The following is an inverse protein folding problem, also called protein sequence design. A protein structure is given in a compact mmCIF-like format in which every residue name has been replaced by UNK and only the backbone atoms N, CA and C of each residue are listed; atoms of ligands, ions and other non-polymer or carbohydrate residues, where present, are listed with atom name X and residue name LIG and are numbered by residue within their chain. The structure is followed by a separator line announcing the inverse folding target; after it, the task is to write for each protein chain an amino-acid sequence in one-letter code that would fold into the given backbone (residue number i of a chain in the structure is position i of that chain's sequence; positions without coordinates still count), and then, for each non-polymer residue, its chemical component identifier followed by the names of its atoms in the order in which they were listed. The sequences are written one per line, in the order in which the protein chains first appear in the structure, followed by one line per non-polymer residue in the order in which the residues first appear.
data_IF_631089039320
#
_entry.id   IF_631089039320
#
_cell.length_a   1.000
_cell.length_b   1.000
_cell.length_c   1.000
_cell.angle_alpha   90.00
_cell.angle_beta   90.00
_cell.angle_gamma   90.00
#
_symmetry.space_group_name_H-M   'P 1'
#
loop_
_entity.id
_entity.type
_entity.pdbx_description
1 polymer ?
#
# COMPACT_ATOMS: atom_id res chain seq x y z
N UNK A 1 57.43 56.01 21.31
CA UNK A 1 55.83 56.06 22.03
C UNK A 1 55.13 56.58 20.91
N UNK A 2 54.33 56.11 19.74
CA UNK A 2 53.10 55.10 20.50
C UNK A 2 52.39 54.44 19.61
N UNK A 3 52.72 53.45 19.71
CA UNK A 3 51.34 52.17 20.04
C UNK A 3 50.82 51.48 18.46
N UNK A 4 51.37 51.27 17.10
CA UNK A 4 50.65 50.47 16.33
C UNK A 4 49.52 49.85 17.25
N UNK A 5 47.99 49.71 16.80
CA UNK A 5 47.04 48.87 17.00
C UNK A 5 46.40 48.87 15.89
N UNK A 6 46.61 47.47 15.23
CA UNK A 6 46.10 46.95 14.63
C UNK A 6 44.81 46.79 14.43
N UNK A 7 43.55 47.16 13.31
CA UNK A 7 42.21 46.76 13.44
C UNK A 7 42.13 45.01 14.26
N UNK A 8 41.14 45.22 15.48
CA UNK A 8 41.27 43.88 15.71
C UNK A 8 40.40 43.03 14.33
N UNK A 9 41.31 42.30 14.18
CA UNK A 9 40.70 41.61 12.83
C UNK A 9 39.19 40.89 13.08
N UNK A 10 38.22 40.95 12.15
CA UNK A 10 37.45 39.87 11.81
C UNK A 10 37.26 39.33 12.56
N UNK A 11 36.85 38.75 13.77
CA UNK A 11 36.45 37.58 14.26
C UNK A 11 35.49 37.19 13.42
N UNK A 12 36.28 36.07 12.48
CA UNK A 12 35.85 35.36 11.45
C UNK A 12 34.05 34.94 12.30
N UNK A 13 33.10 35.20 12.01
CA UNK A 13 32.17 33.86 11.76
C UNK A 13 32.64 32.97 10.90
N UNK A 14 33.49 32.26 11.53
CA UNK A 14 33.52 30.51 11.30
C UNK A 14 32.54 30.24 12.05
N UNK A 15 31.16 30.41 11.50
CA UNK A 15 30.43 29.21 11.28
C UNK A 15 30.88 28.18 10.84
N UNK A 16 31.48 27.34 11.08
CA UNK A 16 31.20 26.04 10.69
C UNK A 16 29.64 25.83 10.72
N UNK A 17 28.88 25.85 9.47
CA UNK A 17 28.14 25.35 8.89
C UNK A 17 28.60 23.95 8.76
N UNK A 18 28.60 23.36 9.76
CA UNK A 18 28.30 21.16 9.84
C UNK A 18 26.90 21.40 8.46
N UNK A 19 27.81 21.60 7.23
CA UNK A 19 26.82 21.34 6.05
C UNK A 19 26.66 20.10 6.03
N UNK A 20 25.71 19.53 6.59
CA UNK A 20 24.91 17.79 6.83
C UNK A 20 23.71 18.44 5.79
N UNK A 21 23.68 17.51 4.75
CA UNK A 21 22.83 17.53 4.13
C UNK A 21 21.32 16.28 4.09
N UNK A 22 20.11 16.83 4.22
CA UNK A 22 19.14 16.16 4.91
C UNK A 22 18.98 15.33 3.54
N UNK A 23 17.92 14.10 3.76
CA UNK A 23 17.59 13.39 2.81
C UNK A 23 17.24 12.17 2.93
N UNK A 24 16.46 11.32 2.31
CA UNK A 24 16.03 10.12 2.54
C UNK A 24 17.72 9.17 2.72
N UNK A 25 17.87 8.52 4.37
CA UNK A 25 18.87 7.47 4.70
C UNK A 25 18.60 6.17 4.78
N UNK A 26 17.20 5.37 4.27
CA UNK A 26 16.65 4.33 4.40
C UNK A 26 16.98 3.73 2.98
N UNK A 27 17.89 2.84 3.29
CA UNK A 27 18.41 1.89 1.74
C UNK A 27 16.70 1.57 1.38
N UNK A 28 15.81 0.67 2.37
CA UNK A 28 14.49 0.39 1.36
C UNK A 28 13.60 1.60 0.51
N UNK A 29 14.29 2.51 1.05
CA UNK A 29 13.42 3.46 0.29
C UNK A 29 13.53 3.62 -1.03
N UNK A 30 12.60 3.97 -1.99
CA UNK A 30 12.84 4.32 -3.53
C UNK A 30 13.68 5.37 -3.58
N UNK A 31 13.88 6.45 -2.91
CA UNK A 31 14.48 7.85 -3.24
C UNK A 31 15.68 8.15 -2.47
N UNK A 32 15.86 6.45 -1.97
CA UNK A 32 17.27 6.63 -1.20
C UNK A 32 18.61 7.76 -1.77
N UNK A 33 19.17 8.19 -0.96
CA UNK A 33 20.29 9.57 -1.06
C UNK A 33 21.38 8.91 -0.23
N UNK A 34 22.24 8.49 -0.83
CA UNK A 34 23.51 7.92 -0.26
C UNK A 34 24.54 9.26 0.06
N UNK A 35 24.29 10.32 -0.64
CA UNK A 35 24.57 10.95 -0.11
C UNK A 35 24.27 12.22 1.30
N UNK A 36 22.56 11.58 1.38
CA UNK A 36 22.41 12.17 3.14
C UNK A 36 23.15 11.97 4.13
N UNK A 37 23.44 13.26 5.27
CA UNK A 37 24.24 12.61 6.40
C UNK A 37 22.76 12.16 7.84
N UNK A 38 21.54 12.75 7.15
CA UNK A 38 20.52 12.23 8.07
C UNK A 38 19.23 12.53 7.41
N UNK A 39 18.32 11.32 7.97
CA UNK A 39 16.82 11.49 7.47
C UNK A 39 16.32 12.86 7.38
N UNK A 40 15.55 13.21 6.17
CA UNK A 40 14.83 14.39 6.25
C UNK A 40 13.36 14.24 6.23
N UNK A 41 13.22 12.88 6.55
CA UNK A 41 11.71 12.96 6.34
C UNK A 41 11.24 13.02 4.90
N UNK A 42 11.94 12.49 4.06
CA UNK A 42 11.49 12.40 2.70
C UNK A 42 11.14 11.05 2.03
N UNK A 43 11.67 10.29 2.67
CA UNK A 43 11.49 8.74 2.41
C UNK A 43 10.28 8.18 1.73
N UNK A 44 10.15 7.26 0.65
CA UNK A 44 9.04 7.08 -0.33
C UNK A 44 9.71 5.76 -0.32
N UNK A 45 8.28 5.02 0.31
CA UNK A 45 8.30 3.35 0.00
C UNK A 45 7.30 2.90 -0.91
N UNK A 46 7.12 1.68 -1.10
CA UNK A 46 7.08 1.07 -1.63
C UNK A 46 6.98 -0.82 -1.74
N UNK A 47 5.45 -1.53 -1.82
CA UNK A 47 5.13 -2.47 -1.66
C UNK A 47 4.23 -2.80 -2.94
N UNK A 48 4.07 -4.18 -3.05
CA UNK A 48 3.09 -4.89 -3.73
C UNK A 48 1.75 -5.59 -3.15
N UNK A 49 1.07 -5.19 -2.70
CA UNK A 49 -0.06 -6.34 -2.22
C UNK A 49 -0.79 -7.10 -3.37
N UNK A 50 -0.66 -8.19 -2.93
CA UNK A 50 -2.24 -10.05 -3.91
C UNK A 50 -3.10 -10.07 -3.54
N UNK A 51 -4.42 -9.71 -3.71
CA UNK A 51 -5.14 -10.22 -3.35
C UNK A 51 -5.48 -11.96 -3.79
N UNK A 52 -5.70 -12.43 -3.00
CA UNK A 52 -5.79 -13.85 -2.96
C UNK A 52 -6.90 -14.89 -2.53
N UNK A 53 -7.84 -15.84 -2.49
CA UNK A 53 -8.33 -17.25 -2.16
C UNK A 53 -8.84 -18.23 -2.07
N UNK A 54 -8.89 -19.05 -1.05
CA UNK A 54 -8.80 -20.51 -1.12
C UNK A 54 -9.74 -21.14 -1.70
N UNK A 55 -9.49 -22.47 -1.87
CA UNK A 55 -10.96 -22.93 -2.52
C UNK A 55 -11.82 -23.37 -1.52
N UNK A 56 -11.83 -22.97 -0.26
CA UNK A 56 -13.04 -22.93 0.46
C UNK A 56 -13.85 -21.65 0.16
N UNK A 57 -12.99 -20.63 0.25
CA UNK A 57 -13.62 -19.28 -0.29
C UNK A 57 -14.39 -18.73 -1.37
N UNK A 58 -13.33 -20.04 -2.86
CA UNK A 58 -13.88 -20.06 -3.90
C UNK A 58 -15.35 -20.39 -3.79
N UNK A 59 -15.73 -21.40 -3.36
CA UNK A 59 -16.62 -22.11 -3.54
C UNK A 59 -17.50 -21.33 -2.82
N UNK A 60 -17.32 -20.77 -1.42
CA UNK A 60 -18.32 -20.01 -0.92
C UNK A 60 -19.14 -18.67 -1.69
N UNK A 61 -17.79 -17.84 -2.78
CA UNK A 61 -18.35 -16.81 -3.66
C UNK A 61 -19.02 -17.76 -4.82
N UNK A 62 -18.84 -18.37 -5.36
CA UNK A 62 -20.04 -19.15 -6.59
C UNK A 62 -21.02 -19.63 -5.90
N UNK A 63 -21.35 -20.04 -4.58
CA UNK A 63 -22.70 -20.31 -3.89
C UNK A 63 -23.38 -18.94 -3.58
N UNK A 64 -22.67 -18.16 -3.27
CA UNK A 64 -23.11 -17.01 -3.15
C UNK A 64 -23.95 -15.66 -4.61
N UNK A 65 -23.06 -16.20 -5.36
CA UNK A 65 -23.45 -16.52 -7.13
C UNK A 65 -23.22 -14.19 -7.31
N UNK A 66 -21.89 -14.09 -6.88
CA UNK A 66 -21.46 -12.84 -7.28
C UNK A 66 -20.89 -12.88 -8.74
N UNK A 67 -20.86 -11.82 -9.66
CA UNK A 67 -20.35 -11.44 -10.46
C UNK A 67 -19.04 -11.36 -10.64
N UNK A 68 -18.68 -10.48 -9.51
CA UNK A 68 -17.33 -10.25 -9.12
C UNK A 68 -17.01 -9.91 -7.82
N UNK A 69 -15.64 -9.53 -7.75
CA UNK A 69 -14.88 -8.85 -6.68
C UNK A 69 -14.78 -7.10 -6.87
N UNK A 70 -14.43 -6.52 -5.84
CA UNK A 70 -14.35 -5.32 -5.80
C UNK A 70 -13.30 -4.87 -4.68
N UNK A 71 -12.20 -4.73 -5.07
CA UNK A 71 -10.86 -4.52 -3.86
C UNK A 71 -10.82 -2.52 -3.35
N UNK A 72 -10.44 -2.73 -2.55
CA UNK A 72 -10.29 -1.21 -1.90
C UNK A 72 -9.61 -1.21 -0.46
N UNK A 73 -8.38 -0.32 -0.79
CA UNK A 73 -7.95 0.20 0.14
C UNK A 73 -7.66 1.04 0.82
N UNK A 74 -7.34 1.66 1.99
CA UNK A 74 -7.70 2.66 2.92
C UNK A 74 -6.65 3.71 2.29
N UNK A 75 -6.63 4.67 2.10
CA UNK A 75 -5.55 5.55 1.68
C UNK A 75 -5.54 6.69 3.31
N UNK A 76 -6.56 7.27 3.56
CA UNK A 76 -6.59 7.77 5.02
C UNK A 76 -7.65 7.24 5.81
N UNK A 77 -7.52 7.35 7.19
CA UNK A 77 -8.50 6.94 8.01
C UNK A 77 -9.86 7.08 7.71
N UNK A 78 -10.75 5.98 7.17
CA UNK A 78 -12.23 5.97 7.22
C UNK A 78 -12.33 6.05 5.32
N UNK A 79 -10.86 6.84 4.45
CA UNK A 79 -11.06 6.77 2.65
C UNK A 79 -10.85 5.40 2.25
N UNK A 80 -11.65 4.85 1.54
CA UNK A 80 -11.37 3.51 0.62
C UNK A 80 -11.17 3.64 -0.55
N UNK A 81 -9.91 3.92 -1.47
CA UNK A 81 -9.94 3.95 -2.71
C UNK A 81 -10.74 2.70 -3.01
N UNK A 82 -11.32 2.31 -4.41
CA UNK A 82 -10.99 1.68 -5.32
C UNK A 82 -9.58 0.88 -6.40
N UNK A 83 -9.41 -0.25 -5.95
CA UNK A 83 -7.97 -0.72 -6.71
C UNK A 83 -8.31 -1.48 -8.06
N UNK A 84 -8.96 -2.28 -8.01
CA UNK A 84 -9.29 -3.30 -9.16
C UNK A 84 -10.42 -4.09 -8.86
N UNK A 85 -11.04 -4.61 -10.13
CA UNK A 85 -12.22 -5.93 -9.62
C UNK A 85 -11.73 -7.30 -10.43
N UNK A 86 -11.77 -8.46 -9.62
CA UNK A 86 -11.83 -9.98 -10.28
C UNK A 86 -13.09 -10.40 -11.20
N UNK A 87 -13.75 -10.57 -11.87
CA UNK A 87 -13.99 -11.12 -12.50
C UNK A 87 -14.06 -12.85 -12.48
N UNK A 88 -15.32 -13.59 -12.44
CA UNK A 88 -14.83 -15.20 -12.26
C UNK A 88 -14.83 -15.65 -13.34
N UNK A 89 -14.24 -16.46 -14.02
CA UNK A 89 -14.28 -17.33 -14.99
C UNK A 89 -15.77 -18.10 -15.45
N UNK A 90 -15.58 -18.71 -16.91
CA UNK A 90 -16.88 -19.42 -17.01
C UNK A 90 -17.30 -20.48 -16.06
N UNK A 91 -16.50 -20.64 -15.39
CA UNK A 91 -16.47 -21.85 -14.13
C UNK A 91 -16.59 -21.81 -12.95
N UNK A 92 -17.29 -19.86 -12.86
CA UNK A 92 -17.06 -19.52 -11.37
C UNK A 92 -15.53 -18.49 -11.12
N UNK A 93 -15.12 -18.73 -9.36
CA UNK A 93 -14.11 -17.93 -8.87
C UNK A 93 -12.98 -19.70 -8.91
N UNK A 94 -12.28 -19.04 -9.27
CA UNK A 94 -11.26 -20.56 -8.95
C UNK A 94 -9.72 -20.18 -8.26
N UNK A 95 -9.69 -21.06 -7.08
CA UNK A 95 -8.34 -21.01 -6.32
C UNK A 95 -7.24 -21.46 -6.68
N UNK A 96 -6.66 -20.56 -7.76
CA UNK A 96 -4.97 -20.84 -8.12
C UNK A 96 -4.02 -21.17 -7.27
N UNK A 97 -3.82 -20.98 -5.74
CA UNK A 97 -2.96 -21.49 -4.50
C UNK A 97 -2.74 -19.74 -4.52
N UNK A 98 -1.59 -19.76 -3.45
CA UNK A 98 -0.89 -18.20 -2.69
C UNK A 98 -0.44 -17.96 -4.02
N UNK A 99 -0.73 -16.92 -4.42
CA UNK A 99 0.52 -16.27 -5.55
C UNK A 99 1.41 -15.83 -5.25
N UNK A 100 2.65 -15.77 -6.37
CA UNK A 100 4.08 -15.31 -6.25
C UNK A 100 3.44 -13.58 -6.80
N UNK A 101 4.33 -12.54 -6.55
CA UNK A 101 4.11 -11.43 -6.71
C UNK A 101 4.76 -11.29 -7.98
N UNK A 102 3.57 -10.13 -8.50
CA UNK A 102 3.90 -9.93 -10.32
C UNK A 102 3.60 -11.15 -11.39
N UNK A 103 2.87 -12.08 -10.73
CA UNK A 103 2.13 -13.01 -11.83
C UNK A 103 1.02 -12.33 -12.27
N UNK A 104 0.72 -12.02 -13.75
CA UNK A 104 0.03 -11.40 -14.16
C UNK A 104 -1.20 -12.18 -14.08
N UNK A 105 -1.29 -13.14 -13.45
CA UNK A 105 -2.86 -13.86 -13.13
C UNK A 105 -3.31 -13.17 -11.94
N UNK A 106 -3.64 -12.43 -11.26
CA UNK A 106 -3.45 -11.86 -9.87
C UNK A 106 -3.84 -10.40 -9.65
N UNK A 107 -4.40 -9.76 -9.29
CA UNK A 107 -5.01 -8.16 -8.77
C UNK A 107 -3.78 -8.05 -7.53
N UNK A 108 -2.33 -7.56 -8.71
CA UNK A 108 -1.24 -6.86 -8.11
C UNK A 108 -1.78 -5.22 -7.80
N UNK A 109 -1.10 -4.20 -6.62
CA UNK A 109 -1.61 -2.97 -6.57
C UNK A 109 -0.14 -2.45 -6.02
N UNK A 110 0.70 -2.13 -6.43
CA UNK A 110 1.54 -1.31 -5.65
C UNK A 110 1.02 -0.06 -4.75
N UNK A 111 1.64 -0.04 -3.85
CA UNK A 111 1.13 0.78 -2.70
C UNK A 111 2.19 1.76 -2.08
N UNK A 112 1.98 2.81 -1.81
CA UNK A 112 3.03 4.02 -1.77
C UNK A 112 2.98 4.41 -0.35
N UNK A 113 3.90 4.49 0.47
CA UNK A 113 3.41 5.80 1.71
C UNK A 113 4.94 6.47 2.29
N UNK A 114 4.83 7.36 3.28
CA UNK A 114 6.08 7.84 3.45
C UNK A 114 6.26 7.42 4.84
N UNK A 115 7.65 8.37 5.43
CA UNK A 115 7.97 8.36 6.80
C UNK A 115 8.22 7.00 7.20
N UNK A 116 7.93 6.10 7.39
CA UNK A 116 8.75 4.76 7.86
C UNK A 116 8.63 3.21 6.88
N UNK A 117 9.64 2.58 6.96
CA UNK A 117 9.55 1.69 6.03
C UNK A 117 8.82 0.71 6.58
N UNK A 118 7.81 0.52 7.59
CA UNK A 118 6.90 -0.18 7.70
C UNK A 118 5.58 0.67 7.92
N UNK A 119 4.36 0.34 7.40
CA UNK A 119 2.67 0.96 7.72
C UNK A 119 1.86 0.02 7.50
N UNK A 120 0.61 0.26 8.19
CA UNK A 120 -0.37 -0.80 8.33
C UNK A 120 -1.53 -0.20 7.02
N UNK A 121 -1.66 -1.74 6.72
CA UNK A 121 -2.75 -1.48 4.99
C UNK A 121 -3.91 -1.81 5.84
N UNK A 122 -5.02 -1.28 5.56
CA UNK A 122 -6.21 -1.33 6.07
C UNK A 122 -6.97 -1.99 4.31
N UNK A 123 -8.00 -3.07 3.67
CA UNK A 123 -8.32 -3.08 2.81
C UNK A 123 -10.00 -3.75 2.91
N UNK A 124 -10.57 -3.37 1.93
CA UNK A 124 -12.21 -4.23 2.32
C UNK A 124 -12.15 -4.87 0.78
N UNK A 125 -13.02 -5.66 0.88
CA UNK A 125 -13.42 -6.36 -0.40
C UNK A 125 -14.89 -6.47 -0.82
N UNK A 126 -15.25 -5.80 -1.81
CA UNK A 126 -17.03 -6.38 -2.01
C UNK A 126 -17.38 -6.99 -3.18
N UNK A 127 -18.25 -8.62 -2.64
CA UNK A 127 -18.44 -9.18 -3.63
C UNK A 127 -20.27 -8.33 -4.54
N UNK A 128 -19.75 -8.38 -5.88
CA UNK A 128 -21.23 -7.61 -6.20
C UNK A 128 -21.91 -8.47 -6.92
N UNK A 129 -23.33 -8.21 -7.44
CA UNK A 129 -23.98 -9.17 -7.59
C UNK A 129 -24.53 -7.53 -8.82
N UNK A 130 -24.66 -8.64 -10.01
CA UNK A 130 -25.69 -7.45 -11.17
C UNK A 130 -26.70 -7.91 -11.75
N UNK A 131 -27.36 -6.92 -11.27
CA UNK A 131 -29.06 -7.67 -11.73
C UNK A 131 -29.60 -6.69 -12.84
N UNK A 132 -30.25 -7.11 -13.77
CA UNK A 132 -31.48 -6.35 -14.59
C UNK A 132 -32.63 -5.98 -14.24
N UNK A 133 -33.30 -4.87 -13.55
CA UNK A 133 -34.60 -4.04 -14.06
C UNK A 133 -34.86 -3.27 -15.05
N UNK A 134 -35.71 -3.42 -15.93
CA UNK A 134 -36.42 -2.92 -16.87
C UNK A 134 -34.84 -2.64 -18.15
N UNK A 135 -34.19 -3.83 -17.98
CA UNK A 135 -32.85 -3.19 -18.96
C UNK A 135 -32.00 -2.40 -18.94
N UNK A 136 -32.22 -1.88 -17.15
CA UNK A 136 -31.06 -1.18 -16.59
C UNK A 136 -29.67 -2.36 -15.77
N UNK A 137 -28.68 -2.15 -15.50
CA UNK A 137 -28.27 -2.92 -14.58
C UNK A 137 -27.87 -2.25 -13.20
N UNK A 138 -28.22 -2.92 -12.49
CA UNK A 138 -28.50 -2.62 -10.77
C UNK A 138 -27.33 -3.45 -9.84
N UNK A 139 -26.44 -2.63 -9.70
CA UNK A 139 -25.19 -3.32 -8.79
C UNK A 139 -25.58 -3.53 -7.35
N UNK A 140 -25.40 -4.27 -6.91
CA UNK A 140 -25.59 -4.42 -5.13
C UNK A 140 -23.95 -5.23 -4.57
N UNK A 141 -23.87 -4.45 -3.72
CA UNK A 141 -22.47 -4.78 -3.45
C UNK A 141 -22.31 -5.60 -1.83
N UNK A 142 -22.16 -6.48 -1.54
CA UNK A 142 -21.71 -6.90 -0.10
C UNK A 142 -20.25 -7.08 0.19
N UNK A 143 -19.71 -6.14 1.81
CA UNK A 143 -18.85 -6.69 1.98
C UNK A 143 -18.67 -8.11 2.32
N UNK A 144 -17.35 -8.58 1.89
CA UNK A 144 -16.94 -9.92 1.74
C UNK A 144 -15.72 -10.35 2.92
N UNK A 145 -14.63 -9.36 2.92
CA UNK A 145 -13.76 -9.37 3.83
C UNK A 145 -13.19 -7.54 4.89
N UNK A 146 -12.91 -7.71 5.64
CA UNK A 146 -12.48 -6.64 5.85
C UNK A 146 -11.26 -6.71 6.85
N UNK A 147 -9.79 -6.53 6.59
CA UNK A 147 -8.61 -6.66 7.56
C UNK A 147 -7.47 -5.66 7.14
N UNK A 148 -6.83 -5.77 8.61
CA UNK A 148 -5.56 -4.89 8.31
C UNK A 148 -4.66 -5.40 8.99
N UNK A 149 -3.19 -5.21 7.82
CA UNK A 149 -2.29 -6.11 8.23
C UNK A 149 -0.72 -5.38 8.12
N UNK A 150 -0.15 -5.47 9.08
CA UNK A 150 1.76 -4.28 8.73
C UNK A 150 2.42 -4.85 7.44
N UNK A 151 2.90 -3.91 6.44
CA UNK A 151 3.71 -3.85 5.13
C UNK A 151 5.06 -3.72 5.49
N UNK A 152 5.80 -3.99 5.17
CA UNK A 152 7.48 -3.76 4.86
C UNK A 152 7.71 -3.12 3.49
N UNK A 153 8.44 -1.85 3.67
CA UNK A 153 9.04 -1.70 2.58
C UNK A 153 9.77 -2.60 1.58
N UNK A 154 9.26 -2.58 0.11
CA UNK A 154 9.51 -4.02 -1.00
C UNK A 154 9.29 -4.97 -0.50
N UNK A 155 8.31 -5.39 0.21
CA UNK A 155 7.90 -6.23 0.51
C UNK A 155 6.88 -6.97 -0.61
N UNK A 156 6.46 -8.01 -0.58
CA UNK A 156 5.37 -8.47 -1.29
C UNK A 156 4.20 -9.49 -0.32
N UNK A 157 3.41 -8.94 -0.15
CA UNK A 157 2.17 -9.44 0.91
C UNK A 157 0.74 -9.89 0.12
N UNK A 158 0.54 -10.89 0.41
CA UNK A 158 -0.32 -11.81 -0.04
C UNK A 158 -1.31 -11.65 0.85
N UNK A 159 -2.57 -10.82 0.52
CA UNK A 159 -3.55 -10.65 1.00
C UNK A 159 -5.12 -12.03 0.77
N UNK A 160 -4.86 -12.87 2.19
CA UNK A 160 -6.10 -13.53 1.87
C UNK A 160 -7.15 -13.09 2.36
N UNK A 161 -8.54 -13.66 1.25
CA UNK A 161 -9.62 -13.15 1.76
C UNK A 161 -10.21 -14.18 2.77
N UNK A 162 -10.84 -13.25 3.73
CA UNK A 162 -11.30 -14.29 4.58
C UNK A 162 -12.99 -14.02 4.94
N UNK A 163 -13.65 -14.35 4.32
CA UNK A 163 -15.55 -14.13 4.62
C UNK A 163 -15.41 -13.80 5.78
N UNK A 164 -15.77 -12.84 6.20
CA UNK A 164 -16.52 -12.09 7.07
C UNK A 164 -17.82 -12.79 7.62
N UNK A 165 -18.34 -14.15 7.54
CA UNK A 165 -19.25 -15.18 7.91
C UNK A 165 -18.61 -16.26 8.85
N UNK A 166 -17.16 -15.65 8.96
CA UNK A 166 -16.15 -17.06 9.91
C UNK A 166 -15.35 -16.06 10.94
N UNK A 167 -15.77 -15.04 11.17
CA UNK A 167 -15.19 -14.41 12.55
C UNK A 167 -16.58 -14.50 13.17
N UNK A 168 -16.51 -15.48 13.85
CA UNK A 168 -16.84 -15.78 15.04
C UNK A 168 -16.64 -15.09 16.21
#
# INVERSE_FOLDING_TARGET
MKNLIIPVFLLFFISCSDSRSGGCIDVAAVNYENWADFDDGSCNYIADVVFFYDAITANELNLLGYDRLDYYIEETPGTFIFIDSEYPSNNGFIAAGIPNCYEDTYVTTPITWFDNGLTTINYQVYGVNITSLLGIPIETETLVDEYSFDLLANECAAAQIRFLSKRK
#
